data_IF_171000939304
#
_entry.id   IF_171000939304
#
_cell.length_a   1.000
_cell.length_b   1.000
_cell.length_c   1.000
_cell.angle_alpha   90.00
_cell.angle_beta   90.00
_cell.angle_gamma   90.00
#
_symmetry.space_group_name_H-M   'P 1'
#
loop_
_entity.id
_entity.type
_entity.pdbx_description
1 polymer ?
#
# COMPACT_ATOMS: atom_id res chain seq x y z
N UNK A 1 -32.96 -11.08 -2.40
CA UNK A 1 -31.76 -10.20 -2.69
C UNK A 1 -32.40 -8.89 -2.62
N UNK A 2 -33.81 -8.75 -3.17
CA UNK A 2 -34.56 -6.96 -3.55
C UNK A 2 -34.53 -6.54 -2.07
N UNK A 3 -35.58 -7.40 -1.36
CA UNK A 3 -35.72 -6.70 0.02
C UNK A 3 -34.85 -6.25 0.53
N UNK A 4 -33.52 -6.39 0.45
CA UNK A 4 -32.65 -5.97 1.62
C UNK A 4 -31.93 -4.99 0.94
N UNK A 5 -31.83 -4.74 -0.41
CA UNK A 5 -31.05 -3.53 -1.11
C UNK A 5 -31.81 -2.64 -1.00
N UNK A 6 -33.73 -2.95 -1.41
CA UNK A 6 -34.58 -1.91 -0.37
C UNK A 6 -34.12 -1.18 0.66
N UNK A 7 -34.00 -1.84 1.53
CA UNK A 7 -33.46 -1.80 2.81
C UNK A 7 -32.46 -0.93 3.22
N UNK A 8 -31.33 -1.13 2.65
CA UNK A 8 -30.11 -0.50 2.32
C UNK A 8 -30.16 0.92 2.11
N UNK A 9 -30.84 1.02 0.50
CA UNK A 9 -30.74 2.01 0.32
C UNK A 9 -31.54 3.19 0.96
N UNK A 10 -32.87 2.85 1.07
CA UNK A 10 -33.58 3.30 2.21
C UNK A 10 -32.65 4.13 3.36
N UNK A 11 -31.95 3.08 3.99
CA UNK A 11 -30.92 3.49 4.88
C UNK A 11 -30.08 4.98 4.41
N UNK A 12 -29.76 4.11 3.21
CA UNK A 12 -28.65 5.70 2.68
C UNK A 12 -29.51 6.68 2.79
N UNK A 13 -30.84 6.81 1.90
CA UNK A 13 -31.63 8.20 1.63
C UNK A 13 -32.14 8.71 3.03
N UNK A 14 -32.15 8.25 3.93
CA UNK A 14 -32.72 8.43 5.37
C UNK A 14 -31.81 9.77 5.77
N UNK A 15 -30.84 9.58 5.15
CA UNK A 15 -29.40 10.78 5.46
C UNK A 15 -29.24 11.63 4.87
N UNK A 16 -29.75 11.90 3.85
CA UNK A 16 -29.95 13.16 3.01
C UNK A 16 -30.77 14.27 2.94
N UNK A 17 -31.57 14.36 4.38
CA UNK A 17 -32.61 15.18 5.17
C UNK A 17 -32.53 15.34 6.63
N UNK A 18 -32.88 15.97 7.03
CA UNK A 18 -32.88 16.76 8.55
C UNK A 18 -31.41 16.71 8.97
N UNK A 19 -31.27 17.17 10.24
CA UNK A 19 -30.07 17.57 11.06
C UNK A 19 -29.10 16.52 11.70
N UNK A 20 -27.84 16.54 10.83
CA UNK A 20 -26.73 16.07 10.99
C UNK A 20 -26.89 15.70 13.25
N UNK A 21 -26.68 14.69 13.34
CA UNK A 21 -26.50 14.21 14.59
C UNK A 21 -25.23 13.01 14.70
N UNK A 22 -24.39 12.70 15.53
CA UNK A 22 -23.88 11.55 16.10
C UNK A 22 -25.00 9.98 15.54
N UNK A 23 -26.26 9.96 15.90
CA UNK A 23 -27.04 8.97 15.39
C UNK A 23 -27.29 8.94 14.47
N UNK A 24 -27.16 10.11 13.66
CA UNK A 24 -28.07 10.10 11.97
C UNK A 24 -26.70 11.12 11.57
N UNK A 25 -26.11 10.33 10.81
CA UNK A 25 -25.19 10.71 10.00
C UNK A 25 -26.10 11.25 8.39
N UNK A 26 -25.52 11.82 7.80
CA UNK A 26 -25.37 12.23 6.20
C UNK A 26 -25.34 11.07 5.13
N UNK A 27 -26.32 11.19 4.25
CA UNK A 27 -26.33 10.39 2.87
C UNK A 27 -24.94 9.24 2.67
N UNK A 28 -23.91 10.41 2.38
CA UNK A 28 -22.49 10.84 2.21
C UNK A 28 -21.54 9.82 2.89
N UNK A 29 -21.72 10.31 4.67
CA UNK A 29 -21.07 9.27 5.64
C UNK A 29 -21.37 7.65 5.92
N UNK A 30 -23.12 7.24 5.00
CA UNK A 30 -23.19 6.12 5.38
C UNK A 30 -22.57 5.41 4.24
N UNK A 31 -22.77 5.89 2.83
CA UNK A 31 -21.92 5.10 2.16
C UNK A 31 -20.58 5.10 2.43
N UNK A 32 -19.85 6.21 2.81
CA UNK A 32 -18.60 6.20 3.04
C UNK A 32 -18.05 5.14 4.09
N UNK A 33 -19.05 4.57 5.06
CA UNK A 33 -18.89 3.95 5.90
C UNK A 33 -19.07 2.44 5.79
N UNK A 34 -20.10 2.41 4.79
CA UNK A 34 -20.38 0.81 3.75
C UNK A 34 -19.75 0.75 3.00
N UNK A 35 -18.47 1.69 2.42
CA UNK A 35 -17.56 1.11 1.88
C UNK A 35 -16.22 0.83 1.99
N UNK A 36 -15.94 1.54 3.43
CA UNK A 36 -15.08 1.30 4.41
C UNK A 36 -14.99 -0.26 5.42
N UNK A 37 -15.95 -0.32 5.33
CA UNK A 37 -16.78 -2.24 5.61
C UNK A 37 -16.39 -2.97 4.95
N UNK A 38 -17.26 -2.70 3.26
CA UNK A 38 -16.50 -3.43 2.40
C UNK A 38 -15.31 -3.55 2.09
N UNK A 39 -14.83 -2.44 1.67
CA UNK A 39 -12.90 -2.35 1.36
C UNK A 39 -12.42 -3.31 2.07
N UNK A 40 -12.55 -3.37 3.26
CA UNK A 40 -11.72 -3.96 4.61
C UNK A 40 -11.54 -5.44 4.40
N UNK A 41 -13.07 -5.68 4.19
CA UNK A 41 -13.00 -7.21 4.05
C UNK A 41 -12.29 -7.42 2.24
N UNK A 42 -12.74 -7.05 1.41
CA UNK A 42 -12.03 -6.73 -0.01
C UNK A 42 -10.56 -7.19 0.02
N UNK A 43 -9.83 -6.10 1.26
CA UNK A 43 -8.67 -6.17 1.41
C UNK A 43 -7.82 -7.32 2.08
N UNK A 44 -8.53 -7.70 2.96
CA UNK A 44 -8.32 -9.19 3.81
C UNK A 44 -8.68 -10.13 3.11
N UNK A 45 -9.44 -10.44 2.27
CA UNK A 45 -9.69 -11.84 0.94
C UNK A 45 -8.43 -11.36 -0.36
N UNK A 46 -8.43 -10.33 -0.69
CA UNK A 46 -7.60 -10.57 -1.82
C UNK A 46 -5.82 -9.74 -1.78
N UNK A 47 -5.22 -9.28 -0.33
CA UNK A 47 -4.15 -9.13 -0.33
C UNK A 47 -3.44 -9.91 -0.44
N UNK A 48 -3.14 -11.12 -0.54
CA UNK A 48 -2.07 -12.25 -0.98
C UNK A 48 -2.79 -12.29 -2.49
N UNK A 49 -3.51 -12.12 -3.33
CA UNK A 49 -3.60 -12.16 -4.48
C UNK A 49 -3.44 -13.68 -5.04
N UNK A 50 -3.47 -14.85 -3.66
CA UNK A 50 -3.66 -16.17 -4.02
C UNK A 50 -5.30 -16.38 -3.69
N UNK A 51 -6.23 -16.83 -3.93
CA UNK A 51 -7.47 -17.77 -3.59
C UNK A 51 -7.26 -19.36 -3.60
N UNK A 52 -6.97 -19.77 -2.16
CA UNK A 52 -7.41 -21.04 -2.19
C UNK A 52 -8.24 -22.05 -2.61
N UNK A 53 -8.42 -22.93 -3.37
CA UNK A 53 -8.85 -23.58 -4.00
C UNK A 53 -9.35 -25.10 -3.79
N UNK A 54 -7.95 -25.50 -3.25
CA UNK A 54 -7.83 -27.15 -2.67
C UNK A 54 -6.97 -27.41 -2.21
N UNK A 55 -7.07 -28.44 -1.36
CA UNK A 55 -5.90 -28.89 -0.09
C UNK A 55 -5.27 -29.70 -0.28
N UNK A 56 -3.96 -29.92 -0.28
CA UNK A 56 -3.21 -30.74 -0.54
C UNK A 56 -2.21 -31.37 0.52
N UNK A 57 -2.58 -32.49 1.12
CA UNK A 57 -1.39 -33.03 1.21
C UNK A 57 0.23 -33.20 0.85
N UNK A 58 1.32 -33.31 1.48
CA UNK A 58 2.22 -33.43 0.74
C UNK A 58 3.06 -33.95 1.80
N UNK A 59 3.83 -35.10 1.45
CA UNK A 59 4.95 -35.57 2.48
C UNK A 59 6.07 -34.92 1.98
N UNK A 60 6.93 -34.46 2.82
CA UNK A 60 8.04 -34.00 2.79
C UNK A 60 9.06 -34.86 3.80
N UNK A 61 10.04 -35.50 2.84
CA UNK A 61 11.31 -36.17 3.64
C UNK A 61 12.24 -35.10 4.24
N UNK A 62 12.60 -34.43 5.07
CA UNK A 62 13.88 -33.71 5.45
C UNK A 62 15.36 -34.61 4.96
N UNK A 63 15.77 -34.27 4.25
CA UNK A 63 17.08 -34.79 3.75
C UNK A 63 18.21 -34.18 4.59
N UNK A 64 18.31 -33.54 5.67
CA UNK A 64 19.35 -33.51 6.71
C UNK A 64 19.01 -34.65 8.07
N UNK A 65 17.21 -34.63 8.26
CA UNK A 65 17.08 -35.42 9.69
C UNK A 65 16.66 -37.08 9.13
N UNK A 66 15.94 -37.04 7.86
CA UNK A 66 15.49 -38.11 7.99
C UNK A 66 13.75 -38.23 8.11
N UNK A 67 13.84 -37.22 8.90
CA UNK A 67 12.17 -36.94 9.42
C UNK A 67 10.90 -37.03 8.28
N UNK A 68 10.12 -37.79 8.18
CA UNK A 68 8.77 -37.54 7.34
C UNK A 68 8.07 -36.44 8.16
N UNK A 69 7.92 -35.24 7.43
CA UNK A 69 6.89 -33.78 7.98
C UNK A 69 5.95 -34.51 6.80
N UNK A 70 4.54 -34.49 7.02
CA UNK A 70 3.52 -33.63 6.49
C UNK A 70 3.02 -32.33 6.67
N UNK A 71 3.58 -31.91 5.57
CA UNK A 71 3.40 -30.39 5.20
C UNK A 71 1.59 -30.12 4.65
N UNK A 72 0.77 -29.08 5.43
CA UNK A 72 -0.30 -29.06 4.52
C UNK A 72 -0.17 -27.50 3.62
N UNK A 73 -0.33 -27.70 2.46
CA UNK A 73 -0.19 -26.64 1.13
C UNK A 73 -1.32 -27.03 0.64
N UNK A 74 -1.93 -25.46 1.02
CA UNK A 74 -3.18 -25.15 -0.49
C UNK A 74 -2.32 -25.03 -1.16
N UNK A 75 -3.29 -25.33 -2.48
CA UNK A 75 -2.86 -24.55 -4.07
C UNK A 75 -4.17 -23.75 -4.33
N UNK A 76 -3.49 -22.27 -4.64
CA UNK A 76 -3.83 -21.35 -4.96
C UNK A 76 -4.19 -20.96 -6.02
N UNK A 77 -4.96 -20.24 -6.73
CA UNK A 77 -4.97 -19.73 -8.17
C UNK A 77 -4.95 -18.38 -7.93
N UNK A 78 -3.76 -17.85 -8.52
CA UNK A 78 -3.29 -16.31 -8.78
C UNK A 78 -4.27 -15.20 -9.22
N UNK A 79 -4.64 -14.98 -8.25
CA UNK A 79 -5.91 -13.28 -8.72
C UNK A 79 -5.21 -11.96 -8.39
N UNK A 80 -4.27 -11.08 -8.63
CA UNK A 80 -3.45 -10.24 -8.33
C UNK A 80 -4.14 -9.35 -8.67
N UNK A 81 -5.30 -8.94 -7.78
CA UNK A 81 -6.37 -7.85 -8.91
C UNK A 81 -6.08 -6.23 -8.16
N UNK A 82 -5.11 -6.44 -5.97
CA UNK A 82 -5.03 -5.23 -5.46
C UNK A 82 -3.63 -5.11 -6.22
N UNK A 83 -2.92 -5.65 -7.11
CA UNK A 83 -1.27 -5.32 -7.07
C UNK A 83 -1.00 -4.33 -7.07
N UNK A 84 -1.54 -3.63 -8.51
CA UNK A 84 -0.89 -2.22 -8.74
C UNK A 84 -0.90 -1.50 -7.20
N UNK A 85 -2.00 -0.89 -6.71
CA UNK A 85 -2.35 -0.78 -5.87
C UNK A 85 -1.39 -1.02 -4.20
N UNK A 86 -1.19 -2.42 -4.06
CA UNK A 86 -0.15 -2.82 -3.35
C UNK A 86 1.03 -2.60 -3.24
N UNK A 87 1.35 -2.50 -4.61
CA UNK A 87 2.88 -2.56 -4.61
C UNK A 87 3.35 -0.38 -4.59
N UNK A 88 2.31 0.06 -4.78
CA UNK A 88 2.26 1.18 -4.58
C UNK A 88 2.36 2.26 -2.85
N UNK A 89 1.30 1.02 -2.24
CA UNK A 89 1.59 1.11 -1.14
C UNK A 89 2.78 0.66 -0.33
N UNK A 90 3.38 -0.37 -0.47
CA UNK A 90 4.93 -0.89 -0.15
C UNK A 90 5.80 0.19 -0.40
N UNK A 91 5.59 0.72 -1.70
CA UNK A 91 6.58 1.55 -2.73
C UNK A 91 6.40 3.03 -1.21
N UNK A 92 5.37 3.00 -0.87
CA UNK A 92 5.50 4.30 0.42
C UNK A 92 5.82 4.03 1.14
N UNK A 93 5.84 3.06 2.04
CA UNK A 93 6.63 2.54 3.02
C UNK A 93 7.94 2.72 2.79
N UNK A 94 8.44 2.27 1.70
CA UNK A 94 9.87 2.08 1.77
C UNK A 94 10.48 3.49 1.27
N UNK A 95 9.82 4.38 0.84
CA UNK A 95 9.88 5.50 0.53
C UNK A 95 9.91 6.46 1.77
N UNK A 96 9.40 6.08 2.69
CA UNK A 96 9.59 6.90 4.11
C UNK A 96 10.85 6.09 4.73
N UNK A 97 11.12 5.53 4.71
CA UNK A 97 12.39 5.13 4.77
C UNK A 97 13.99 5.12 4.62
N UNK A 98 13.78 5.66 3.13
CA UNK A 98 14.26 6.19 2.33
C UNK A 98 14.72 7.85 2.55
N UNK A 99 13.75 8.51 2.37
CA UNK A 99 13.77 9.65 2.93
C UNK A 99 14.09 10.45 4.39
N UNK A 100 13.66 9.55 5.66
CA UNK A 100 14.21 10.16 6.53
C UNK A 100 15.48 9.32 6.98
N UNK A 101 16.14 8.22 6.07
CA UNK A 101 17.46 7.84 5.91
C UNK A 101 18.44 8.70 5.42
N UNK A 102 17.61 8.99 4.29
CA UNK A 102 18.62 10.02 3.52
C UNK A 102 19.19 11.89 4.75
N UNK A 103 17.33 12.33 5.08
CA UNK A 103 17.90 13.48 6.03
C UNK A 103 18.38 12.99 7.33
N UNK A 104 18.63 11.99 7.59
CA UNK A 104 19.42 11.47 9.06
C UNK A 104 21.20 11.75 8.82
N UNK A 105 21.49 11.17 7.50
CA UNK A 105 22.67 11.03 6.64
C UNK A 105 22.84 12.38 6.30
N UNK A 106 22.05 13.59 5.41
CA UNK A 106 22.39 14.21 5.53
C UNK A 106 23.18 15.28 6.35
N UNK A 107 21.96 15.13 7.29
CA UNK A 107 22.18 16.25 8.91
C UNK A 107 23.70 15.94 9.61
N UNK A 108 23.74 14.55 9.53
CA UNK A 108 24.86 14.13 10.58
C UNK A 108 26.41 14.46 9.48
N UNK A 109 25.97 14.60 8.19
CA UNK A 109 27.20 15.08 7.09
C UNK A 109 27.62 16.35 6.89
N UNK A 110 26.39 17.28 7.52
CA UNK A 110 26.41 18.27 7.76
C UNK A 110 26.95 18.59 9.17
N UNK A 111 26.87 18.46 10.41
CA UNK A 111 27.10 18.94 11.24
C UNK A 111 28.75 18.28 11.24
N UNK A 112 29.39 16.54 11.03
CA UNK A 112 30.43 16.11 11.79
C UNK A 112 31.11 16.14 9.90
N UNK A 113 30.68 16.78 9.54
CA UNK A 113 31.54 16.75 8.19
C UNK A 113 31.75 15.52 7.03
N UNK A 114 32.05 15.24 6.03
CA UNK A 114 32.33 13.80 5.65
C UNK A 114 34.34 13.60 5.54
N UNK A 115 34.42 12.87 6.44
CA UNK A 115 35.68 12.02 6.60
C UNK A 115 36.38 12.08 5.43
N UNK A 116 37.97 12.42 5.36
CA UNK A 116 38.60 12.32 4.41
C UNK A 116 39.03 11.20 3.40
N UNK A 117 38.65 11.05 2.84
CA UNK A 117 38.39 9.60 1.72
C UNK A 117 37.35 8.92 1.45
N UNK A 118 36.53 9.38 1.77
CA UNK A 118 35.02 8.61 2.47
C UNK A 118 33.70 9.62 1.49
N UNK A 119 32.67 8.37 0.69
CA UNK A 119 32.21 8.85 0.05
C UNK A 119 30.51 9.34 0.72
N UNK A 120 30.15 10.50 0.06
CA UNK A 120 28.45 10.49 0.74
C UNK A 120 27.67 9.36 1.11
N UNK A 121 26.72 8.75 1.78
CA UNK A 121 26.02 8.08 2.19
C UNK A 121 24.77 8.09 1.22
N UNK A 122 24.45 7.25 0.33
CA UNK A 122 23.14 7.08 -0.56
C UNK A 122 22.82 5.70 -0.54
N UNK A 123 21.28 5.92 -0.75
CA UNK A 123 20.81 5.05 -0.67
C UNK A 123 21.39 3.71 -2.16
N UNK A 124 21.37 2.71 -1.85
CA UNK A 124 22.13 1.45 -2.43
C UNK A 124 20.86 0.90 -3.25
N UNK A 125 19.81 0.38 -2.93
CA UNK A 125 18.48 -0.05 -3.53
C UNK A 125 17.45 0.43 -3.02
N UNK A 126 16.35 -0.05 -3.29
CA UNK A 126 14.81 0.28 -2.84
C UNK A 126 14.75 -0.96 -3.71
N UNK A 127 14.11 -1.75 -2.90
CA UNK A 127 13.06 -3.33 -3.28
C UNK A 127 12.08 -3.65 -2.62
N UNK A 128 11.30 -3.82 -3.40
CA UNK A 128 9.49 -3.96 -3.76
C UNK A 128 9.08 -5.25 -4.14
N UNK A 129 8.74 -6.32 -3.08
CA UNK A 129 8.58 -7.40 -3.62
C UNK A 129 6.57 -7.24 -3.40
N UNK A 130 6.46 -8.10 -4.52
CA UNK A 130 4.77 -8.97 -4.69
C UNK A 130 4.08 -8.69 -3.29
N UNK A 131 4.88 -10.36 -2.73
CA UNK A 131 4.45 -11.01 -1.85
C UNK A 131 4.60 -11.03 0.00
N UNK A 132 6.12 -10.39 -0.03
CA UNK A 132 6.86 -10.43 1.41
C UNK A 132 6.76 -9.06 1.69
N UNK A 133 6.73 -7.77 0.92
CA UNK A 133 6.96 -6.55 1.35
C UNK A 133 7.96 -5.99 0.91
N UNK A 134 9.24 -4.76 1.66
CA UNK A 134 10.00 -3.64 0.54
C UNK A 134 11.02 -4.18 1.73
N UNK A 135 11.76 -3.48 0.62
CA UNK A 135 13.77 -3.45 1.90
C UNK A 135 14.04 -2.45 0.97
N UNK A 136 14.51 -1.36 1.99
CA UNK A 136 15.07 0.07 1.48
C UNK A 136 16.93 -0.14 2.27
N UNK A 137 18.19 -0.23 1.32
CA UNK A 137 18.94 -0.25 1.85
C UNK A 137 20.12 0.31 1.43
N UNK A 138 21.00 1.37 2.22
CA UNK A 138 21.69 2.40 2.42
C UNK A 138 23.42 1.80 2.20
N UNK A 139 23.91 2.43 1.70
CA UNK A 139 25.55 1.97 1.71
C UNK A 139 26.19 1.64 2.77
N UNK A 140 26.92 1.02 3.01
CA UNK A 140 27.41 0.35 4.11
C UNK A 140 28.79 1.13 4.31
N UNK A 141 28.90 2.57 4.39
CA UNK A 141 29.68 2.91 4.86
C UNK A 141 30.02 3.11 6.30
N UNK A 142 31.21 2.71 7.07
CA UNK A 142 31.42 2.44 8.40
C UNK A 142 31.20 4.07 9.30
N UNK A 143 31.35 5.02 8.64
CA UNK A 143 31.37 6.27 9.29
C UNK A 143 29.71 6.95 8.50
N UNK A 144 28.97 6.48 8.01
CA UNK A 144 27.86 7.31 7.28
C UNK A 144 26.81 6.55 7.34
N UNK A 145 26.46 6.01 8.55
CA UNK A 145 25.15 5.57 8.64
C UNK A 145 23.66 6.35 8.87
N UNK A 146 22.83 5.92 8.47
CA UNK A 146 21.64 6.73 8.48
C UNK A 146 21.24 6.11 10.36
N UNK A 147 20.40 7.48 10.79
CA UNK A 147 20.11 7.03 12.14
C UNK A 147 19.00 6.10 12.33
N UNK A 148 18.99 4.60 12.39
CA UNK A 148 18.21 3.47 12.72
C UNK A 148 17.07 3.86 13.47
N UNK A 149 16.89 4.46 14.58
CA UNK A 149 15.88 4.68 15.47
C UNK A 149 14.73 5.53 14.80
N UNK A 150 15.66 6.53 13.60
CA UNK A 150 14.54 7.20 13.16
C UNK A 150 13.53 6.52 11.66
N UNK A 151 14.80 6.06 11.06
CA UNK A 151 14.50 5.10 9.77
C UNK A 151 13.76 4.10 9.87
N UNK A 152 13.73 3.02 11.04
CA UNK A 152 12.80 2.01 11.20
C UNK A 152 11.71 2.14 11.03
N UNK A 153 11.25 3.31 12.17
CA UNK A 153 9.37 3.24 12.59
C UNK A 153 9.16 4.40 11.11
N UNK A 154 10.09 4.65 10.26
CA UNK A 154 9.47 5.81 9.61
C UNK A 154 8.56 5.21 8.60
N UNK A 155 9.09 3.97 8.17
CA UNK A 155 8.33 3.09 7.28
C UNK A 155 6.93 3.20 8.01
N UNK A 156 6.54 2.71 8.96
CA UNK A 156 5.11 2.25 9.67
C UNK A 156 4.80 3.98 10.27
N UNK A 157 5.41 4.65 10.57
CA UNK A 157 4.90 6.12 10.44
C UNK A 157 4.37 6.65 9.34
N UNK A 158 4.92 6.77 8.41
CA UNK A 158 5.14 7.81 6.90
C UNK A 158 3.99 6.59 6.40
N UNK A 159 3.85 5.09 5.96
CA UNK A 159 2.61 4.71 5.60
C UNK A 159 1.26 5.16 5.89
N UNK A 160 0.95 5.30 7.89
CA UNK A 160 0.06 5.15 8.05
C UNK A 160 -0.44 6.65 8.10
N UNK A 161 0.72 7.52 8.04
CA UNK A 161 0.40 8.90 7.78
C UNK A 161 0.09 9.24 6.16
N UNK A 162 0.28 8.50 5.81
CA UNK A 162 -0.21 8.73 3.79
C UNK A 162 -2.11 8.62 3.58
N UNK A 163 -1.72 6.66 4.76
CA UNK A 163 -2.87 6.76 4.39
C UNK A 163 -4.01 7.21 5.03
N UNK A 164 -3.43 7.90 6.47
CA UNK A 164 -4.74 8.52 7.51
C UNK A 164 -4.63 9.57 6.51
N UNK A 165 -4.15 10.23 5.88
CA UNK A 165 -4.36 11.58 5.05
C UNK A 165 -5.43 11.10 3.66
N UNK A 166 -5.17 10.19 3.18
CA UNK A 166 -6.07 9.55 2.24
C UNK A 166 -7.55 9.14 2.67
N UNK A 167 -7.86 8.52 3.96
CA UNK A 167 -8.82 8.16 4.29
C UNK A 167 -9.55 9.45 4.66
N UNK A 168 -8.99 10.55 5.15
CA UNK A 168 -9.72 11.91 5.81
C UNK A 168 -10.16 12.37 4.59
N UNK A 169 -9.22 12.34 3.66
CA UNK A 169 -9.51 13.17 2.37
C UNK A 169 -10.80 13.01 1.53
N UNK A 170 -10.95 11.25 1.61
CA UNK A 170 -12.06 10.38 0.98
C UNK A 170 -13.41 10.43 1.72
N UNK A 171 -13.44 11.57 2.73
CA UNK A 171 -14.91 11.60 3.52
C UNK A 171 -15.99 12.60 2.37
N UNK A 172 -14.82 13.52 1.49
CA UNK A 172 -15.95 14.28 1.18
C UNK A 172 -15.08 14.55 -0.49
N UNK A 173 -15.69 15.09 -1.34
CA UNK A 173 -15.31 15.05 -2.95
C UNK A 173 -14.31 16.26 -3.30
N UNK A 174 -14.76 17.59 -2.60
CA UNK A 174 -13.88 18.77 -2.71
C UNK A 174 -12.23 18.41 -2.29
N UNK A 175 -12.38 17.63 -0.94
CA UNK A 175 -10.95 17.23 -0.19
C UNK A 175 -10.24 16.13 -0.98
N UNK A 176 -11.13 15.09 -1.42
CA UNK A 176 -10.74 13.82 -2.08
C UNK A 176 -10.10 14.22 -3.70
N UNK A 177 -10.55 15.48 -4.19
CA UNK A 177 -9.52 16.15 -5.30
C UNK A 177 -8.32 16.96 -4.73
N UNK A 178 -8.27 17.44 -3.33
CA UNK A 178 -6.41 17.28 -2.91
C UNK A 178 -5.70 16.06 -2.57
N UNK A 179 -7.01 14.92 -1.53
CA UNK A 179 -5.99 13.56 -1.57
C UNK A 179 -5.58 13.12 -3.08
N UNK A 180 -5.91 13.14 -4.20
CA UNK A 180 -5.67 12.70 -5.42
C UNK A 180 -4.10 13.75 -6.28
N UNK A 181 -4.67 14.80 -5.99
CA UNK A 181 -3.54 15.87 -6.55
C UNK A 181 -2.21 15.37 -5.42
N UNK A 182 -2.80 15.00 -4.09
CA UNK A 182 -1.12 14.79 -3.27
C UNK A 182 -0.63 13.23 -3.73
N UNK A 183 -1.74 12.23 -4.61
CA UNK A 183 -1.07 11.17 -5.12
C UNK A 183 -0.43 11.56 -6.12
N UNK A 184 -0.90 12.22 -6.84
CA UNK A 184 -0.25 12.15 -8.05
C UNK A 184 1.81 13.18 -7.57
N UNK A 185 1.25 13.84 -6.83
CA UNK A 185 2.45 14.50 -6.72
C UNK A 185 3.81 13.42 -5.84
N UNK A 186 2.97 12.65 -5.23
CA UNK A 186 3.87 11.38 -4.22
C UNK A 186 4.23 10.11 -5.06
N UNK A 187 3.49 9.99 -6.26
CA UNK A 187 3.61 8.91 -7.41
C UNK A 187 5.05 9.73 -7.62
N UNK A 188 4.66 10.67 -8.34
CA UNK A 188 5.88 11.66 -9.08
C UNK A 188 7.10 11.59 -8.51
N UNK A 189 7.03 11.96 -7.20
CA UNK A 189 8.54 12.28 -6.22
C UNK A 189 9.15 10.99 -6.10
N UNK A 190 8.25 9.70 -5.93
CA UNK A 190 8.28 8.31 -5.44
C UNK A 190 9.31 7.88 -6.85
N UNK A 191 8.66 8.41 -8.58
CA UNK A 191 9.31 7.87 -9.78
C UNK A 191 10.56 8.81 -9.68
N UNK A 192 10.70 10.05 -9.02
CA UNK A 192 12.02 10.58 -9.40
C UNK A 192 13.13 10.35 -8.66
N UNK A 193 12.37 9.84 -7.70
CA UNK A 193 13.46 9.06 -6.45
C UNK A 193 14.14 7.96 -6.83
N UNK A 194 13.47 7.01 -7.34
CA UNK A 194 13.64 5.58 -8.22
C UNK A 194 14.59 6.24 -9.32
N UNK A 195 14.63 7.48 -9.94
CA UNK A 195 15.20 7.53 -11.51
C UNK A 195 16.93 7.96 -10.67
N UNK A 196 17.26 8.54 -9.60
CA UNK A 196 18.23 8.76 -9.00
C UNK A 196 18.64 7.66 -8.16
N UNK A 197 18.72 6.94 -7.55
CA UNK A 197 18.60 5.51 -7.12
C UNK A 197 19.19 4.74 -8.28
N UNK A 198 20.29 4.01 -8.24
CA UNK A 198 20.45 2.97 -9.10
C UNK A 198 19.64 2.34 -9.88
N UNK A 199 18.23 2.79 -10.53
CA UNK A 199 17.04 1.97 -11.24
C UNK A 199 17.69 1.35 -12.21
N UNK A 200 17.63 -0.40 -12.43
CA UNK A 200 17.90 -1.01 -13.26
C UNK A 200 16.61 -1.06 -14.42
N UNK A 201 17.02 -0.76 -15.35
CA UNK A 201 15.68 -0.75 -16.20
C UNK A 201 15.24 -2.21 -16.56
N UNK A 202 14.03 -3.01 -16.09
CA UNK A 202 13.34 -3.97 -15.83
C UNK A 202 13.05 -4.72 -17.29
N UNK A 203 13.12 -3.88 -18.16
CA UNK A 203 12.66 -3.94 -19.75
C UNK A 203 13.72 -4.15 -20.17
N UNK A 204 14.90 -4.15 -19.77
CA UNK A 204 16.44 -4.42 -20.53
C UNK A 204 16.75 -5.77 -20.13
N UNK A 205 16.30 -6.22 -18.88
CA UNK A 205 16.48 -7.18 -18.44
C UNK A 205 15.33 -8.18 -18.52
N UNK A 206 14.13 -8.12 -18.93
CA UNK A 206 12.84 -9.00 -19.82
C UNK A 206 13.09 -8.78 -21.38
N UNK A 207 14.07 -7.97 -21.86
CA UNK A 207 13.48 -7.77 -23.10
C UNK A 207 13.24 -9.74 -23.67
N UNK A 208 14.31 -10.31 -23.60
CA UNK A 208 14.50 -11.74 -24.03
C UNK A 208 13.52 -12.79 -23.62
N UNK A 209 12.70 -12.13 -22.78
CA UNK A 209 11.38 -13.28 -22.16
C UNK A 209 10.63 -12.60 -22.83
N UNK A 210 10.32 -10.78 -22.85
CA UNK A 210 8.91 -10.43 -23.67
C UNK A 210 9.27 -10.80 -25.13
N UNK A 211 10.35 -10.83 -25.68
CA UNK A 211 10.71 -11.41 -27.29
C UNK A 211 10.49 -12.64 -27.12
N UNK A 212 10.78 -13.66 -26.11
CA UNK A 212 10.55 -15.15 -26.45
C UNK A 212 8.73 -15.20 -26.47
N UNK A 213 7.88 -14.69 -25.55
CA UNK A 213 6.35 -14.57 -25.53
C UNK A 213 6.22 -14.01 -26.89
N UNK A 214 6.50 -13.29 -27.41
CA UNK A 214 6.53 -12.24 -28.73
C UNK A 214 6.31 -13.22 -29.81
N UNK A 215 7.75 -13.76 -29.82
CA UNK A 215 8.20 -15.40 -30.99
C UNK A 215 6.95 -16.50 -30.76
N UNK A 216 6.67 -16.72 -29.03
CA UNK A 216 5.74 -18.01 -29.31
C UNK A 216 3.92 -17.48 -29.20
N UNK A 217 3.74 -16.26 -29.13
CA UNK A 217 2.01 -15.83 -29.50
C UNK A 217 2.10 -15.48 -30.35
N UNK A 218 2.88 -14.36 -30.41
CA UNK A 218 2.56 -13.55 -32.32
C UNK A 218 2.71 -14.54 -33.29
N UNK A 219 4.02 -14.91 -33.12
CA UNK A 219 4.95 -15.43 -34.52
C UNK A 219 4.86 -16.86 -34.73
N UNK A 220 4.05 -17.29 -33.29
CA UNK A 220 3.91 -19.19 -33.61
C UNK A 220 4.98 -19.54 -33.62
N UNK A 221 6.71 -18.69 -33.40
CA UNK A 221 7.61 -19.53 -33.82
C UNK A 221 8.45 -20.04 -32.31
N UNK A 222 8.22 -21.38 -32.05
CA UNK A 222 8.45 -22.16 -30.41
C UNK A 222 10.47 -22.19 -30.59
N UNK A 223 11.32 -22.22 -31.63
CA UNK A 223 12.10 -22.59 -31.60
C UNK A 223 13.06 -20.63 -31.30
N UNK A 224 12.47 -20.30 -31.71
CA UNK A 224 13.42 -18.65 -31.94
C UNK A 224 12.82 -18.01 -30.46
N UNK A 225 11.89 -18.24 -29.54
CA UNK A 225 11.11 -18.28 -28.34
C UNK A 225 12.25 -18.87 -27.56
N UNK A 226 12.20 -20.25 -27.70
CA UNK A 226 13.53 -20.99 -27.01
C UNK A 226 15.02 -20.53 -26.36
N UNK A 227 15.51 -19.77 -27.78
CA UNK A 227 16.40 -19.12 -27.91
C UNK A 227 16.64 -17.90 -27.49
N UNK A 228 15.54 -17.21 -27.78
CA UNK A 228 15.61 -15.91 -26.80
C UNK A 228 15.47 -16.62 -25.14
N UNK A 229 14.44 -17.78 -24.72
CA UNK A 229 14.88 -17.77 -23.38
C UNK A 229 15.97 -18.37 -22.80
N UNK A 230 16.67 -19.15 -23.47
CA UNK A 230 17.92 -20.06 -23.36
C UNK A 230 19.12 -18.23 -23.20
N UNK A 231 18.56 -17.53 -23.86
CA UNK A 231 19.88 -16.35 -23.97
C UNK A 231 19.20 -15.39 -22.11
N UNK A 232 18.11 -15.24 -22.26
CA UNK A 232 17.60 -14.54 -20.78
C UNK A 232 18.09 -15.50 -19.95
N UNK A 233 18.20 -16.48 -19.66
CA UNK A 233 18.65 -17.48 -18.65
C UNK A 233 20.05 -17.36 -18.45
N UNK A 234 21.30 -17.44 -19.51
CA UNK A 234 22.38 -17.28 -19.27
C UNK A 234 22.63 -15.73 -18.46
N UNK A 235 22.71 -14.89 -19.44
CA UNK A 235 21.98 -13.15 -18.93
C UNK A 235 21.49 -13.48 -17.66
N UNK A 236 20.59 -13.96 -17.09
CA UNK A 236 20.46 -13.72 -15.70
C UNK A 236 21.71 -14.55 -14.47
N UNK A 237 21.67 -15.65 -14.95
CA UNK A 237 22.88 -16.55 -14.09
C UNK A 237 24.33 -15.59 -13.88
N UNK A 238 24.65 -14.96 -15.54
CA UNK A 238 26.08 -14.27 -15.44
C UNK A 238 25.88 -13.17 -14.27
N UNK A 239 24.15 -12.55 -13.78
CA UNK A 239 24.55 -11.25 -13.39
C UNK A 239 24.56 -11.76 -11.85
N UNK A 240 23.74 -13.07 -11.70
CA UNK A 240 23.19 -13.44 -10.46
C UNK A 240 24.59 -13.89 -9.71
N UNK A 241 25.89 -14.40 -10.52
CA UNK A 241 27.32 -14.95 -9.99
C UNK A 241 27.72 -13.60 -9.19
N UNK A 242 27.63 -12.52 -9.15
CA UNK A 242 28.28 -11.39 -8.65
C UNK A 242 27.21 -10.57 -7.81
N UNK A 243 25.96 -11.27 -7.40
CA UNK A 243 25.18 -11.05 -6.55
C UNK A 243 25.80 -11.22 -4.97
N UNK A 244 25.48 -9.94 -4.42
CA UNK A 244 25.97 -10.13 -2.70
C UNK A 244 24.56 -10.32 -1.74
N UNK A 245 23.63 -10.56 -2.18
CA UNK A 245 22.50 -11.43 -1.85
C UNK A 245 21.51 -11.87 -2.59
N UNK A 246 21.36 -13.55 -1.86
CA UNK A 246 20.18 -14.49 -2.64
C UNK A 246 18.88 -14.26 -1.25
N UNK A 247 17.64 -13.85 -2.30
CA UNK A 247 16.55 -14.15 -1.35
C UNK A 247 16.02 -15.81 -1.43
N UNK A 248 15.41 -15.88 -0.18
CA UNK A 248 15.01 -17.74 0.17
C UNK A 248 16.08 -18.49 0.14
N UNK A 249 17.10 -18.15 0.61
CA UNK A 249 17.84 -19.15 0.28
C UNK A 249 17.84 -20.63 0.78
N UNK A 250 17.94 -21.67 0.04
CA UNK A 250 17.47 -22.80 0.58
C UNK A 250 15.94 -23.09 0.60
N UNK A 251 15.11 -22.76 -0.29
CA UNK A 251 13.52 -23.20 -0.42
C UNK A 251 13.42 -23.22 -2.02
N UNK A 252 14.05 -23.04 -2.92
CA UNK A 252 13.92 -23.35 -4.42
C UNK A 252 15.46 -22.98 -4.81
N UNK A 253 15.94 -24.38 -5.68
CA UNK A 253 17.36 -24.22 -6.40
C UNK A 253 17.56 -23.25 -7.18
N UNK A 254 16.67 -21.94 -7.30
CA UNK A 254 16.57 -20.93 -8.44
C UNK A 254 15.97 -19.44 -7.42
N UNK A 255 17.07 -19.40 -6.34
CA UNK A 255 16.48 -18.11 -5.45
C UNK A 255 16.69 -16.50 -6.39
N UNK A 256 15.63 -16.10 -6.03
CA UNK A 256 15.94 -14.32 -6.42
C UNK A 256 16.85 -13.66 -5.79
N UNK A 257 17.63 -13.35 -6.72
CA UNK A 257 19.05 -12.29 -6.27
C UNK A 257 18.64 -11.01 -6.36
N UNK A 258 19.41 -10.14 -5.42
CA UNK A 258 19.10 -8.52 -5.36
C UNK A 258 18.95 -7.84 -6.39
N UNK A 259 19.71 -8.51 -7.84
CA UNK A 259 19.73 -8.45 -9.01
C UNK A 259 18.32 -8.06 -9.66
N UNK A 260 17.46 -9.20 -9.26
CA UNK A 260 16.49 -9.80 -9.78
C UNK A 260 15.05 -8.99 -8.97
N UNK A 261 15.19 -8.09 -8.10
CA UNK A 261 14.68 -8.33 -6.78
C UNK A 261 14.69 -6.24 -6.82
N UNK A 262 15.68 -5.49 -6.93
CA UNK A 262 15.76 -4.02 -7.58
C UNK A 262 14.40 -3.99 -8.10
N UNK A 263 13.51 -2.68 -7.10
CA UNK A 263 12.50 -2.19 -7.55
C UNK A 263 12.86 -1.77 -9.01
N UNK A 264 12.38 -2.33 -9.87
CA UNK A 264 12.41 -1.75 -11.52
C UNK A 264 11.72 -0.80 -11.57
N UNK A 265 12.28 0.32 -12.07
CA UNK A 265 11.89 1.68 -12.46
C UNK A 265 10.60 1.23 -13.86
N UNK A 266 10.28 0.62 -13.98
CA UNK A 266 9.73 -0.25 -15.03
C UNK A 266 8.07 -0.83 -14.33
N UNK A 267 8.45 -1.40 -13.11
CA UNK A 267 7.24 -1.99 -12.62
C UNK A 267 6.45 -0.80 -11.89
N UNK A 268 7.27 0.69 -11.19
CA UNK A 268 6.92 1.38 -10.58
C UNK A 268 6.15 1.79 -11.48
N UNK A 269 6.52 2.39 -12.77
CA UNK A 269 5.90 3.34 -13.88
C UNK A 269 4.74 2.61 -14.53
N UNK A 270 4.61 1.40 -14.71
CA UNK A 270 3.89 -0.06 -14.82
C UNK A 270 2.33 0.36 -13.85
N UNK A 271 2.77 0.56 -12.86
CA UNK A 271 1.58 0.57 -11.33
C UNK A 271 0.81 2.15 -11.63
N UNK A 272 1.85 2.65 -11.94
CA UNK A 272 1.54 4.51 -11.34
C UNK A 272 0.56 4.96 -12.57
N UNK A 273 1.16 4.33 -14.06
CA UNK A 273 0.04 4.86 -15.25
C UNK A 273 -1.44 4.25 -14.93
N UNK A 274 -1.64 3.05 -14.20
CA UNK A 274 -3.04 2.41 -14.82
C UNK A 274 -3.70 3.54 -13.15
N UNK A 275 -2.84 3.46 -12.34
CA UNK A 275 -3.33 4.04 -10.96
C UNK A 275 -3.94 5.24 -11.35
N UNK A 276 -2.88 6.26 -12.35
CA UNK A 276 -3.18 7.59 -12.72
C UNK A 276 -4.64 7.52 -13.66
N UNK A 277 -4.84 6.70 -14.87
CA UNK A 277 -6.01 7.02 -15.98
C UNK A 277 -7.29 6.51 -14.80
N UNK A 278 -7.12 5.67 -13.72
CA UNK A 278 -8.45 5.69 -13.01
C UNK A 278 -8.68 6.91 -12.64
N UNK A 279 -7.40 7.21 -11.50
CA UNK A 279 -7.56 8.91 -10.80
C UNK A 279 -8.17 9.90 -11.55
N UNK A 280 -7.92 9.96 -12.90
CA UNK A 280 -8.19 10.55 -13.95
C UNK A 280 -9.95 10.41 -14.27
N UNK A 281 -10.00 9.34 -14.36
CA UNK A 281 -11.47 9.20 -14.56
C UNK A 281 -12.42 9.26 -13.89
N UNK A 282 -11.96 9.02 -12.81
CA UNK A 282 -13.03 9.41 -11.17
C UNK A 282 -12.87 10.77 -10.48
N UNK A 283 -12.00 11.27 -11.28
CA UNK A 283 -11.72 12.84 -10.78
C UNK A 283 -12.94 13.65 -11.99
N UNK A 284 -13.13 12.95 -13.33
CA UNK A 284 -13.57 13.89 -14.30
C UNK A 284 -15.55 12.96 -14.13
N UNK A 285 -15.79 12.05 -13.16
CA UNK A 285 -16.42 11.67 -13.63
C UNK A 285 -17.72 11.77 -11.87
N UNK A 286 -19.05 11.93 -12.22
CA UNK A 286 -20.02 12.72 -11.14
C UNK A 286 -19.26 13.58 -10.36
N UNK A 287 -18.93 14.58 -10.58
CA UNK A 287 -18.25 16.36 -9.61
C UNK A 287 -17.70 15.62 -8.92
N UNK A 288 -16.30 14.42 -9.01
CA UNK A 288 -15.61 13.48 -8.46
C UNK A 288 -16.12 13.22 -7.32
N UNK A 289 -17.42 12.55 -7.16
CA UNK A 289 -18.36 11.61 -6.17
C UNK A 289 -17.31 10.05 -6.40
N UNK A 290 -17.39 10.09 -7.16
CA UNK A 290 -16.62 8.61 -7.27
C UNK A 290 -14.84 8.30 -6.57
N UNK A 291 -14.13 9.31 -6.46
CA UNK A 291 -12.70 10.42 -6.23
C UNK A 291 -12.38 9.55 -4.84
N UNK A 292 -13.97 9.56 -3.97
CA UNK A 292 -13.95 9.47 -2.48
C UNK A 292 -13.66 8.29 -2.43
N UNK A 293 -14.07 7.41 -2.95
CA UNK A 293 -13.90 5.93 -2.69
C UNK A 293 -12.69 5.55 -2.95
N UNK A 294 -11.67 5.95 -4.36
CA UNK A 294 -10.67 5.96 -4.62
C UNK A 294 -9.55 5.89 -3.26
N UNK A 295 -9.87 7.41 -2.82
CA UNK A 295 -8.99 7.91 -1.64
C UNK A 295 -9.46 7.08 -0.63
N UNK A 296 -10.61 6.41 0.31
CA UNK A 296 -10.92 6.01 1.17
C UNK A 296 -10.20 4.60 0.82
N UNK A 297 -10.51 3.73 -0.26
CA UNK A 297 -9.59 2.95 -0.74
C UNK A 297 -8.45 2.95 -0.47
N UNK A 298 -7.70 3.54 -1.21
CA UNK A 298 -6.06 3.84 -0.85
C UNK A 298 -5.74 3.93 0.55
N UNK A 299 -6.39 4.89 1.12
CA UNK A 299 -6.27 5.44 2.22
C UNK A 299 -6.27 3.93 3.37
N UNK A 300 -7.54 3.30 3.02
CA UNK A 300 -7.46 1.86 4.48
C UNK A 300 -6.13 0.76 3.79
N UNK A 301 -5.79 1.08 2.52
CA UNK A 301 -4.90 -0.06 2.13
C UNK A 301 -3.78 0.53 2.79
N UNK A 302 -3.47 1.60 3.36
CA UNK A 302 -2.32 2.36 3.45
C UNK A 302 -1.98 1.75 4.74
N UNK A 303 -3.25 2.31 5.51
CA UNK A 303 -3.27 1.98 6.74
C UNK A 303 -3.12 0.39 7.26
N UNK A 304 -4.00 -0.33 6.52
CA UNK A 304 -3.85 -1.14 6.88
C UNK A 304 -2.59 -2.26 6.38
N UNK A 305 -2.27 -1.73 5.88
CA UNK A 305 -0.44 -2.32 5.33
C UNK A 305 0.52 -2.20 6.15
N UNK A 306 0.71 -0.82 6.66
CA UNK A 306 1.54 0.06 7.92
C UNK A 306 0.88 -1.55 9.37
N UNK A 307 -0.06 -1.38 9.54
CA UNK A 307 -0.76 -2.63 11.15
C UNK A 307 -0.26 -4.09 10.47
N UNK A 308 -0.71 -4.60 9.07
CA UNK A 308 -0.50 -5.95 9.11
C UNK A 308 1.22 -6.04 9.12
N UNK A 309 1.65 -5.11 8.35
CA UNK A 309 3.53 -5.29 8.44
C UNK A 309 4.26 -5.43 9.64
N UNK A 310 3.59 -4.66 10.46
CA UNK A 310 4.07 -4.58 12.49
C UNK A 310 3.52 -5.77 12.94
N UNK A 311 2.23 -6.35 12.35
CA UNK A 311 2.31 -7.81 13.39
C UNK A 311 2.77 -8.79 12.83
N UNK A 312 2.84 -8.49 10.91
CA UNK A 312 3.81 -10.05 10.81
C UNK A 312 5.10 -10.06 11.13
N UNK A 313 5.69 -8.76 11.39
CA UNK A 313 7.10 -8.55 11.38
C UNK A 313 7.58 -8.98 13.28
N UNK A 314 6.89 -7.84 13.60
CA UNK A 314 7.11 -8.39 14.93
C UNK A 314 6.08 -8.87 15.82
N UNK A 315 5.35 -9.96 15.33
CA UNK A 315 4.08 -10.26 16.11
C UNK A 315 4.30 -11.77 15.71
N UNK A 316 4.16 -12.37 14.81
CA UNK A 316 4.34 -13.30 14.01
C UNK A 316 5.71 -14.21 13.53
N UNK A 317 6.71 -13.52 13.05
CA UNK A 317 8.07 -13.73 13.15
C UNK A 317 8.90 -12.96 13.45
N UNK A 318 9.01 -12.53 14.54
CA UNK A 318 9.83 -11.64 15.19
C UNK A 318 11.32 -12.41 15.77
N UNK A 319 11.69 -13.43 15.21
CA UNK A 319 12.82 -14.68 15.48
C UNK A 319 13.65 -15.07 13.88
N UNK A 320 12.71 -14.88 13.04
CA UNK A 320 12.58 -15.84 11.33
C UNK A 320 13.48 -14.90 10.32
N UNK A 321 12.07 -13.47 10.58
CA UNK A 321 13.21 -12.09 9.59
C UNK A 321 13.68 -11.46 9.65
N UNK A 322 14.46 -10.68 8.92
CA UNK A 322 15.24 -9.45 9.58
C UNK A 322 14.38 -8.38 9.28
N UNK A 323 13.08 -8.33 10.53
CA UNK A 323 12.27 -7.42 9.94
C UNK A 323 12.87 -5.56 10.35
N UNK A 324 12.28 -5.03 10.53
CA UNK A 324 12.52 -3.52 10.47
C UNK A 324 12.08 -3.66 12.38
N UNK A 325 11.12 -4.54 12.91
CA UNK A 325 11.15 -4.22 14.21
C UNK A 325 12.14 -5.43 14.63
N UNK A 326 12.98 -6.23 14.13
CA UNK A 326 13.70 -6.85 14.09
C UNK A 326 15.23 -6.31 14.69
N UNK A 327 15.72 -5.43 13.54
CA UNK A 327 16.48 -4.74 13.68
C UNK A 327 16.16 -3.46 14.86
N UNK A 328 14.89 -3.28 14.85
CA UNK A 328 14.59 -2.29 16.43
C UNK A 328 15.22 -2.77 17.78
N UNK A 329 14.60 -3.95 17.62
CA UNK A 329 14.76 -4.70 18.87
C UNK A 329 16.16 -5.20 19.18
N UNK A 330 16.82 -5.67 18.18
CA UNK A 330 18.76 -5.47 18.22
C UNK A 330 19.09 -4.39 18.25
N UNK A 331 19.00 -3.53 17.45
CA UNK A 331 19.84 -2.23 17.78
C UNK A 331 19.34 -1.63 19.23
N UNK A 332 18.04 -2.01 19.85
CA UNK A 332 17.96 -1.67 21.24
C UNK A 332 18.31 -2.87 22.51
N UNK A 333 18.36 -4.02 21.95
CA UNK A 333 19.75 -5.23 22.29
C UNK A 333 21.22 -4.66 22.93
N UNK A 334 21.60 -3.97 21.48
CA UNK A 334 22.92 -3.38 22.45
C UNK A 334 23.28 -2.45 22.47
N UNK A 335 22.38 -1.38 23.11
CA UNK A 335 22.37 -0.46 24.05
C UNK A 335 21.80 -1.14 25.72
N UNK A 336 21.04 -2.16 26.00
CA UNK A 336 20.90 -2.85 26.55
C UNK A 336 20.72 -4.21 26.63
N UNK A 337 22.22 -4.96 27.08
CA UNK A 337 22.05 -6.55 26.57
C UNK A 337 21.03 -7.17 27.64
N UNK A 338 20.45 -7.99 26.68
CA UNK A 338 19.12 -9.05 27.27
C UNK A 338 19.86 -9.93 27.92
N UNK A 339 19.48 -10.14 29.43
CA UNK A 339 19.85 -11.26 30.32
C UNK A 339 20.10 -12.16 29.64
N UNK A 340 18.92 -13.11 28.80
CA UNK A 340 18.51 -14.41 27.91
C UNK A 340 18.45 -13.63 26.54
N UNK A 341 18.75 -14.77 26.19
CA UNK A 341 18.27 -15.47 24.83
C UNK A 341 16.78 -15.05 24.63
N UNK A 342 16.13 -15.67 25.61
CA UNK A 342 14.59 -15.92 25.30
C UNK A 342 14.09 -13.79 25.62
N UNK A 343 14.52 -13.20 26.27
CA UNK A 343 14.22 -11.59 26.61
C UNK A 343 14.21 -10.90 25.14
N UNK A 344 15.27 -11.21 24.43
CA UNK A 344 15.16 -10.30 22.67
C UNK A 344 13.54 -10.31 22.29
N UNK A 345 13.36 -11.76 22.04
CA UNK A 345 11.86 -12.09 21.62
C UNK A 345 10.71 -11.33 22.15
N UNK A 346 10.96 -11.08 23.38
CA UNK A 346 9.72 -10.90 23.93
C UNK A 346 9.72 -9.06 24.22
N UNK A 347 11.10 -8.85 23.86
CA UNK A 347 11.55 -7.40 23.81
C UNK A 347 10.53 -6.82 21.95
N UNK A 348 10.79 -7.67 21.28
CA UNK A 348 10.45 -7.44 19.76
C UNK A 348 9.45 -7.43 19.69
N UNK A 349 8.36 -8.15 20.59
CA UNK A 349 6.90 -8.57 20.71
C UNK A 349 6.37 -7.10 21.51
N UNK A 350 6.72 -6.98 22.18
CA UNK A 350 6.75 -5.60 23.08
C UNK A 350 6.69 -4.49 22.37
N UNK A 351 7.35 -3.96 21.37
CA UNK A 351 8.10 -2.45 21.02
C UNK A 351 6.65 -3.08 19.94
N UNK A 352 6.29 -4.50 19.03
CA UNK A 352 5.79 -4.49 18.00
C UNK A 352 4.24 -4.18 18.54
N UNK A 353 3.64 -4.73 19.79
CA UNK A 353 2.91 -4.26 20.24
C UNK A 353 2.72 -2.62 20.57
N UNK A 354 3.46 -1.95 21.27
CA UNK A 354 2.69 -0.78 21.32
C UNK A 354 2.80 0.02 20.06
N UNK A 355 3.57 -0.41 19.08
CA UNK A 355 3.41 0.15 17.48
C UNK A 355 2.24 -0.40 16.82
N UNK A 356 1.70 -1.01 17.02
CA UNK A 356 0.67 -1.56 16.56
C UNK A 356 -0.90 -0.95 17.38
N UNK A 357 -0.75 -0.94 18.15
CA UNK A 357 -1.94 0.05 19.04
C UNK A 357 -1.56 1.46 18.92
N UNK A 358 -0.49 2.09 18.84
CA UNK A 358 -0.45 3.19 18.71
C UNK A 358 -0.97 3.87 16.82
N UNK A 359 -0.49 2.70 16.44
CA UNK A 359 -1.43 2.84 15.18
C UNK A 359 -2.62 2.84 14.55
N UNK A 360 -2.88 1.70 15.48
CA UNK A 360 -4.65 1.74 15.48
C UNK A 360 -4.83 2.67 15.73
N UNK A 361 -4.76 3.29 16.97
CA UNK A 361 -5.42 4.57 18.37
C UNK A 361 -5.33 5.75 16.58
N UNK A 362 -4.15 6.05 15.86
CA UNK A 362 -4.32 6.64 15.27
C UNK A 362 -5.08 6.86 13.59
N UNK A 363 -5.14 5.31 13.40
CA UNK A 363 -6.43 5.36 12.44
C UNK A 363 -7.86 5.72 12.99
N UNK A 364 -7.98 5.06 14.27
CA UNK A 364 -8.87 5.12 14.37
C UNK A 364 -9.88 6.63 14.61
N UNK A 365 -8.63 7.42 15.27
CA UNK A 365 -9.05 8.79 15.74
C UNK A 365 -8.95 9.72 14.62
N UNK A 366 -8.47 9.39 13.12
CA UNK A 366 -8.56 9.79 12.01
C UNK A 366 -10.39 9.46 11.42
N UNK A 367 -10.56 8.75 11.43
CA UNK A 367 -11.56 7.83 10.31
C UNK A 367 -12.84 8.72 11.91
N UNK A 368 -12.87 8.49 12.96
CA UNK A 368 -13.75 9.49 14.10
C UNK A 368 -13.80 10.83 13.30
N UNK A 369 -12.39 11.69 13.64
CA UNK A 369 -12.31 12.97 12.92
C UNK A 369 -12.70 13.34 12.06
N UNK A 370 -12.50 12.82 10.92
CA UNK A 370 -13.58 12.54 9.19
C UNK A 370 -14.68 12.83 9.61
N UNK A 371 -15.68 11.98 10.23
CA UNK A 371 -16.72 11.45 10.64
C UNK A 371 -17.09 12.55 11.70
N UNK A 372 -16.96 13.35 12.35
CA UNK A 372 -16.79 14.50 13.32
C UNK A 372 -17.22 16.47 12.21
N UNK A 373 -16.09 16.09 11.08
CA UNK A 373 -15.66 17.02 10.24
C UNK A 373 -16.73 17.09 9.42
N UNK A 374 -16.71 15.49 8.43
CA UNK A 374 -17.36 15.72 7.01
C UNK A 374 -18.94 15.68 7.11
N UNK A 375 -19.60 16.27 7.45
CA UNK A 375 -21.26 16.60 7.49
C UNK A 375 -21.98 16.99 6.27
N UNK A 376 -21.29 17.00 5.25
CA UNK A 376 -22.09 17.39 3.96
C UNK A 376 -22.75 16.64 3.60
N UNK A 377 -23.88 16.66 2.84
CA UNK A 377 -24.75 15.69 2.35
C UNK A 377 -23.77 15.12 0.47
N UNK A 378 -24.43 13.92 -0.09
CA UNK A 378 -23.76 14.03 -1.25
C UNK A 378 -24.26 15.08 -2.27
N UNK A 379 -25.62 15.81 -2.66
CA UNK A 379 -25.75 16.94 -3.43
C UNK A 379 -24.74 18.09 -2.99
N UNK A 380 -24.81 18.53 -1.83
CA UNK A 380 -23.54 19.67 -1.43
C UNK A 380 -22.43 19.29 -1.14
N UNK A 381 -22.12 18.16 -1.20
CA UNK A 381 -20.46 17.98 -1.81
C UNK A 381 -19.81 18.01 -3.15
N UNK A 382 -21.13 17.57 -4.17
CA UNK A 382 -20.98 17.49 -5.68
C UNK A 382 -21.05 19.42 -6.07
N UNK A 383 -21.82 19.59 -5.55
CA UNK A 383 -22.04 21.41 -5.93
C UNK A 383 -20.60 22.10 -5.57
N UNK A 384 -20.21 21.96 -4.37
CA UNK A 384 -19.09 22.17 -3.54
C UNK A 384 -17.61 21.91 -4.60
N UNK A 385 -17.35 20.54 -5.07
CA UNK A 385 -16.49 20.21 -5.72
C UNK A 385 -16.45 20.80 -6.77
N UNK A 386 -17.05 21.43 -7.81
CA UNK A 386 -17.21 22.42 -8.59
C UNK A 386 -16.40 23.48 -8.73
N UNK A 387 -16.29 24.11 -7.30
CA UNK A 387 -15.91 25.38 -7.00
C UNK A 387 -14.10 25.23 -7.50
N UNK A 388 -13.87 23.47 -7.32
CA UNK A 388 -12.27 23.76 -7.09
C UNK A 388 -11.94 22.25 -8.77
N UNK A 389 -11.03 23.09 -9.32
CA UNK A 389 -11.28 22.01 -10.61
C UNK A 389 -12.24 21.18 -11.09
N UNK A 390 -13.64 21.51 -11.70
CA UNK A 390 -14.72 21.17 -11.75
C UNK A 390 -14.37 19.30 -12.96
N UNK A 391 -15.16 18.72 -12.81
CA UNK A 391 -15.49 17.65 -13.32
C UNK A 391 -15.82 17.95 -14.52
N UNK A 392 -15.66 17.07 -15.65
CA UNK A 392 -16.52 17.16 -17.04
C UNK A 392 -17.84 16.57 -16.82
N UNK A 393 -17.97 15.37 -16.49
CA UNK A 393 -19.26 14.59 -16.38
C UNK A 393 -19.82 15.22 -15.12
N UNK A 394 -20.73 16.24 -14.82
CA UNK A 394 -21.59 16.88 -13.59
C UNK A 394 -22.33 15.65 -12.79
N UNK A 395 -22.69 15.69 -11.81
CA UNK A 395 -23.65 14.87 -11.33
C UNK A 395 -24.61 15.46 -11.98
N UNK A 396 -25.91 14.67 -12.41
CA UNK A 396 -27.28 15.18 -12.82
C UNK A 396 -28.27 15.88 -12.55
N UNK A 397 -28.90 16.85 -13.40
CA UNK A 397 -30.28 17.74 -13.14
C UNK A 397 -31.34 16.72 -12.71
N UNK A 398 -31.58 15.62 -13.12
CA UNK A 398 -32.81 14.65 -13.10
C UNK A 398 -32.85 13.79 -11.35
N UNK A 399 -31.62 14.05 -10.42
CA UNK A 399 -31.29 13.70 -9.05
C UNK A 399 -31.59 14.65 -8.07
N UNK A 400 -31.70 15.81 -8.71
CA UNK A 400 -31.59 17.50 -8.24
C UNK A 400 -32.92 17.58 -8.25
N UNK A 401 -33.56 17.41 -8.98
CA UNK A 401 -35.19 17.62 -9.23
C UNK A 401 -35.85 16.65 -8.14
N UNK A 402 -35.70 15.54 -7.84
CA UNK A 402 -35.79 14.65 -6.92
C UNK A 402 -35.83 15.23 -5.94
N UNK A 403 -34.09 15.24 -5.52
CA UNK A 403 -33.70 16.17 -4.16
C UNK A 403 -34.22 17.31 -3.68
N UNK A 404 -34.61 18.06 -4.75
CA UNK A 404 -35.38 19.70 -4.54
C UNK A 404 -36.76 19.47 -3.93
N UNK A 405 -37.32 18.33 -4.83
CA UNK A 405 -38.63 17.97 -4.40
C UNK A 405 -38.59 17.23 -2.89
N UNK A 406 -37.98 16.56 -2.74
CA UNK A 406 -37.86 15.62 -1.77
C UNK A 406 -37.20 16.61 -0.14
N UNK A 407 -37.05 17.59 -0.34
CA UNK A 407 -36.32 18.67 0.43
C UNK A 407 -37.75 19.87 0.64
N UNK A 408 -38.30 20.17 0.14
CA UNK A 408 -39.56 21.11 -0.43
C UNK A 408 -40.49 20.45 0.31
N UNK A 409 -40.79 18.85 -0.17
CA UNK A 409 -41.61 18.03 0.48
C UNK A 409 -41.99 18.11 2.31
N UNK A 410 -40.51 17.62 2.78
CA UNK A 410 -40.00 17.95 3.96
C UNK A 410 -40.26 19.45 4.48
N UNK A 411 -39.93 19.67 3.97
CA UNK A 411 -40.04 21.87 4.61
C UNK A 411 -41.64 22.14 4.62
N UNK A 412 -42.65 21.65 3.86
CA UNK A 412 -44.10 21.72 3.85
C UNK A 412 -44.46 20.65 5.05
N UNK A 413 -44.18 19.18 5.11
CA UNK A 413 -44.43 18.82 6.46
C UNK A 413 -44.00 19.34 7.78
N UNK A 414 -43.19 20.27 8.04
CA UNK A 414 -42.91 21.26 8.91
C UNK A 414 -43.75 22.25 9.24
N UNK A 415 -44.39 22.37 7.84
CA UNK A 415 -45.03 23.75 8.22
C UNK A 415 -46.51 23.40 7.99
N UNK A 416 -46.92 22.02 7.59
CA UNK A 416 -48.73 21.56 7.37
C UNK A 416 -48.59 20.41 8.95
N UNK A 417 -48.81 21.29 9.99
CA UNK A 417 -49.09 20.96 11.59
C UNK A 417 -49.37 21.92 12.66
N UNK A 418 -50.17 23.27 11.65
CA UNK A 418 -50.76 24.15 12.90
C UNK A 418 -51.71 24.69 12.24
N UNK A 419 -52.63 23.95 12.57
CA UNK A 419 -54.28 24.57 12.46
C UNK A 419 -54.67 24.19 14.31
#
# INVERSE_FOLDING_TARGET
MEKRSDSLSNWIHQGSSGYWSFTHPTDAQRESILFLAFSFLVILVFWQGKLPYWYKHKTITDTNTGEIRTERRWKTFPFPILLPLKLLTVLYHELSHAIVGMVTIWWTQMIHGIPEGQKAGKIEFIMIDRYEGGLTQFKGHPHVQPNYHLTLPAGYVGSCLFGCWFLFTGFDAKWSKYGALSLFVLTLLATMVCFFVKGKCGFVHHRHQISAWFYRCMLCNKEKAKKAMRKHKVLRDERNMNASYVHNEGETEDGQTEHDLHASQDLIICCCIPVGIILAVLWNWDDSLLLRFAMLFMGLMSALYAAWDIFLDGIKYAKVSKSDATYMAEFHAMRHPPSKVGDARRTTKYYSFIWLTFIGLVIVLVILGAYCYFRKTIVEQAIESREFLPAHFHYGPSDLADDVENAQGTVKGWMGDKD
#
